data_IF_013886891267
#
_entry.id   IF_013886891267
#
_cell.length_a   1.000
_cell.length_b   1.000
_cell.length_c   1.000
_cell.angle_alpha   90.00
_cell.angle_beta   90.00
_cell.angle_gamma   90.00
#
_symmetry.space_group_name_H-M   'P 1'
#
loop_
_entity.id
_entity.type
_entity.pdbx_description
1 polymer ?
#
# COMPACT_ATOMS: atom_id res chain seq x y z
N UNK A 1 -5.31 -14.79 -4.44
CA UNK A 1 -5.51 -13.65 -4.69
C UNK A 1 -5.40 -12.86 -6.23
N UNK A 2 -6.56 -12.69 -7.14
CA UNK A 2 -6.72 -11.55 -7.80
C UNK A 2 -5.98 -10.32 -7.35
N UNK A 3 -5.28 -9.36 -8.48
CA UNK A 3 -5.15 -8.27 -8.10
C UNK A 3 -6.04 -7.01 -7.88
N UNK A 4 -7.68 -7.21 -8.26
CA UNK A 4 -8.64 -7.03 -7.14
C UNK A 4 -8.99 -6.91 -5.80
N UNK A 5 -8.90 -8.24 -5.74
CA UNK A 5 -8.72 -9.29 -4.04
C UNK A 5 -7.73 -8.68 -3.35
N UNK A 6 -6.79 -8.23 -3.87
CA UNK A 6 -5.44 -7.92 -3.20
C UNK A 6 -5.21 -6.65 -2.80
N UNK A 7 -5.71 -5.60 -3.94
CA UNK A 7 -5.86 -4.16 -3.25
C UNK A 7 -6.94 -4.46 -2.70
N UNK A 8 -8.06 -4.62 -2.57
CA UNK A 8 -9.41 -4.43 -1.43
C UNK A 8 -8.81 -4.80 -0.26
N UNK A 9 -8.28 -6.21 -0.14
CA UNK A 9 -7.39 -6.52 1.15
C UNK A 9 -6.68 -5.52 1.86
N UNK A 10 -5.66 -4.78 1.48
CA UNK A 10 -4.69 -4.04 1.99
C UNK A 10 -5.43 -2.21 1.91
N UNK A 11 -6.65 -2.13 1.28
CA UNK A 11 -6.88 -1.13 0.89
C UNK A 11 -8.09 -1.08 2.35
N UNK A 12 -8.58 -2.01 2.68
CA UNK A 12 -9.17 -2.18 3.83
C UNK A 12 -8.34 -3.17 4.84
N UNK A 13 -6.88 -3.24 5.07
CA UNK A 13 -6.16 -3.48 6.14
C UNK A 13 -6.73 -4.56 6.70
N UNK A 14 -7.45 -5.84 6.04
CA UNK A 14 -7.71 -7.06 6.17
C UNK A 14 -6.51 -8.15 6.05
N UNK A 15 -5.94 -7.63 4.49
CA UNK A 15 -4.61 -8.15 4.44
C UNK A 15 -3.82 -8.43 6.07
N UNK A 16 -3.33 -9.72 6.69
CA UNK A 16 -2.68 -9.72 7.47
C UNK A 16 -0.87 -9.15 7.23
N UNK A 17 -0.41 -8.38 8.21
CA UNK A 17 0.94 -7.36 8.22
C UNK A 17 1.64 -8.37 7.44
N UNK A 18 2.26 -9.98 8.60
CA UNK A 18 2.76 -10.65 8.13
C UNK A 18 3.00 -11.35 6.47
N UNK A 19 1.83 -11.09 5.38
CA UNK A 19 1.76 -11.34 4.30
C UNK A 19 1.79 -10.34 3.22
N UNK A 20 2.39 -9.11 3.63
CA UNK A 20 2.72 -7.54 3.09
C UNK A 20 3.93 -7.47 3.01
N UNK A 21 4.63 -8.10 2.04
CA UNK A 21 6.11 -8.00 1.94
C UNK A 21 6.53 -7.08 0.47
N UNK A 22 7.79 -7.00 0.43
CA UNK A 22 8.34 -6.10 -0.23
C UNK A 22 7.65 -6.07 -1.65
N UNK A 23 7.88 -7.07 -2.15
CA UNK A 23 7.14 -7.84 -3.67
C UNK A 23 5.32 -7.34 -3.48
N UNK A 24 4.63 -7.07 -2.62
CA UNK A 24 3.25 -6.93 -2.68
C UNK A 24 3.39 -5.47 -2.66
N UNK A 25 3.78 -4.72 -2.02
CA UNK A 25 4.16 -2.80 -1.92
C UNK A 25 4.26 -2.56 -3.66
N UNK A 26 5.72 -3.54 -4.50
CA UNK A 26 5.66 -3.10 -5.54
C UNK A 26 4.59 -3.08 -6.46
N UNK A 27 3.88 -4.85 -6.42
CA UNK A 27 2.77 -4.69 -7.07
C UNK A 27 1.65 -4.19 -6.68
N UNK A 28 1.19 -3.58 -5.30
CA UNK A 28 0.37 -2.64 -4.78
C UNK A 28 0.66 -1.04 -5.90
N UNK A 29 1.57 -0.64 -5.74
CA UNK A 29 2.38 0.32 -6.06
C UNK A 29 2.05 1.00 -7.83
N UNK A 30 2.56 -0.51 -8.52
CA UNK A 30 2.02 -0.62 -10.19
C UNK A 30 0.34 -0.41 -10.33
N UNK A 31 0.03 -1.65 -9.46
CA UNK A 31 -2.04 -1.61 -9.86
C UNK A 31 -2.48 -0.44 -9.88
N UNK A 32 -2.02 0.47 -8.64
CA UNK A 32 -2.84 1.87 -7.89
C UNK A 32 -1.78 2.78 -9.32
N UNK A 33 -0.75 3.07 -9.57
CA UNK A 33 -0.79 3.95 -10.81
C UNK A 33 -1.15 4.09 -12.00
N UNK A 34 -1.53 2.60 -12.38
CA UNK A 34 -2.11 2.07 -13.24
C UNK A 34 -3.99 2.51 -13.74
N UNK A 35 -4.13 2.30 -12.42
CA UNK A 35 -5.31 3.01 -12.28
C UNK A 35 -5.99 3.98 -12.04
N UNK A 36 -5.00 5.22 -10.90
CA UNK A 36 -5.16 6.32 -10.83
C UNK A 36 -4.44 7.21 -11.24
N UNK A 37 -3.65 6.85 -12.62
CA UNK A 37 -2.54 7.60 -13.12
C UNK A 37 -1.28 8.24 -11.76
N UNK A 38 -0.45 9.10 -12.58
CA UNK A 38 0.53 8.58 -11.17
C UNK A 38 0.28 10.20 -10.12
N UNK A 39 -0.06 11.07 -10.41
CA UNK A 39 -0.50 12.23 -8.85
C UNK A 39 -1.42 11.35 -7.92
N UNK A 40 -2.87 11.47 -7.86
CA UNK A 40 -3.47 10.36 -7.73
C UNK A 40 -3.37 9.05 -7.02
N UNK A 41 -2.46 8.13 -7.67
CA UNK A 41 -1.86 6.99 -7.45
C UNK A 41 -0.96 7.35 -6.13
N UNK A 42 0.12 8.05 -6.20
CA UNK A 42 0.65 8.36 -5.88
C UNK A 42 0.52 9.04 -4.36
N UNK A 43 -0.80 9.48 -3.83
CA UNK A 43 -1.33 10.26 -3.05
C UNK A 43 -2.35 8.95 -2.33
N UNK A 44 -2.85 8.22 -3.29
CA UNK A 44 -3.60 6.86 -2.44
C UNK A 44 -2.48 5.76 -2.10
N UNK A 45 -1.39 6.14 -2.81
CA UNK A 45 -0.59 4.42 -2.29
C UNK A 45 0.07 4.97 -0.96
N UNK A 46 0.52 6.49 -0.11
CA UNK A 46 1.06 7.04 0.74
C UNK A 46 -0.16 7.00 1.77
N UNK A 47 -0.91 7.42 1.51
CA UNK A 47 -1.94 7.41 2.62
C UNK A 47 -2.92 5.90 2.42
N UNK A 48 -2.66 4.87 1.53
CA UNK A 48 -2.86 3.69 1.75
C UNK A 48 -1.52 2.88 3.15
N UNK A 49 -0.54 3.17 2.79
CA UNK A 49 0.39 2.56 3.30
C UNK A 49 0.61 2.86 4.79
N UNK A 50 0.28 4.26 4.96
CA UNK A 50 0.17 4.77 6.36
C UNK A 50 -1.22 4.10 7.10
N UNK A 51 -2.36 3.99 6.69
CA UNK A 51 -3.81 3.31 7.02
C UNK A 51 -3.18 2.06 7.45
N UNK A 52 -2.36 1.45 6.46
CA UNK A 52 -2.60 0.24 6.80
C UNK A 52 -1.54 -0.30 7.80
N UNK A 53 -0.52 0.62 8.13
CA UNK A 53 0.59 0.53 9.15
C UNK A 53 0.48 0.91 10.56
N UNK A 54 -0.97 1.32 10.52
CA UNK A 54 -1.66 2.10 11.67
C UNK A 54 -2.69 1.28 12.24
N UNK A 55 -3.60 0.39 11.08
CA UNK A 55 -4.86 -0.83 11.70
C UNK A 55 -4.20 -1.97 11.70
N UNK A 56 -2.44 -1.76 11.51
CA UNK A 56 -1.76 -3.37 12.18
C UNK A 56 -0.64 -2.61 13.44
N UNK A 57 -0.92 -1.51 13.88
CA UNK A 57 -0.23 -1.59 15.51
C UNK A 57 1.63 -0.87 15.04
N UNK A 58 1.54 -0.80 13.68
CA UNK A 58 3.01 -0.36 13.20
C UNK A 58 2.86 1.24 12.02
N UNK A 59 1.83 2.03 12.71
CA UNK A 59 2.41 3.36 12.79
C UNK A 59 3.35 4.02 12.63
N UNK A 60 3.94 4.10 14.42
CA UNK A 60 5.38 4.80 14.24
C UNK A 60 6.58 4.35 13.57
N UNK A 61 6.68 3.17 12.93
CA UNK A 61 7.48 2.47 11.90
C UNK A 61 6.91 2.78 10.39
N UNK A 62 6.01 3.64 10.20
CA UNK A 62 5.36 4.16 8.69
C UNK A 62 6.58 5.50 8.57
N UNK A 63 6.97 5.45 7.43
CA UNK A 63 7.96 6.80 7.14
C UNK A 63 8.10 7.07 5.64
N UNK A 64 7.13 8.33 5.53
CA UNK A 64 6.98 8.86 4.33
C UNK A 64 7.96 8.88 3.17
N UNK A 65 9.10 9.15 3.65
CA UNK A 65 10.41 9.17 2.13
C UNK A 65 10.52 7.65 1.76
N UNK A 66 10.44 6.64 2.31
CA UNK A 66 11.08 5.65 2.45
C UNK A 66 9.71 4.68 1.65
N UNK A 67 8.38 4.96 1.99
CA UNK A 67 7.28 4.91 0.91
C UNK A 67 7.34 5.37 -0.47
N UNK A 68 7.28 6.63 -0.67
CA UNK A 68 8.15 7.67 -1.63
C UNK A 68 8.96 7.24 -2.85
N UNK A 69 9.65 6.49 -1.88
CA UNK A 69 11.18 5.93 -2.68
C UNK A 69 10.75 4.82 -3.34
N UNK A 70 9.92 4.10 -3.30
CA UNK A 70 9.26 2.78 -4.03
C UNK A 70 7.78 2.90 -4.48
N UNK A 71 7.83 3.94 -4.82
CA UNK A 71 6.28 4.29 -5.77
C UNK A 71 6.89 4.70 -7.21
#
# INVERSE_FOLDING_TARGET
>A
MTDDEFLHAFTTATLANEQFHHRDHLRMTWLMLRRLGLEAGTEAIVSGIEHFASAHGHGPKYHETMTRFWI
#
